data_IF_598705217100
#
_entry.id   IF_598705217100
#
_cell.length_a   1.000
_cell.length_b   1.000
_cell.length_c   1.000
_cell.angle_alpha   90.00
_cell.angle_beta   90.00
_cell.angle_gamma   90.00
#
_symmetry.space_group_name_H-M   'P 1'
#
loop_
_entity.id
_entity.type
_entity.pdbx_description
1 polymer ?
#
# COMPACT_ATOMS: atom_id res chain seq x y z
N UNK A 1 -12.92 20.32 -17.00
CA UNK A 1 -13.42 19.60 -16.14
C UNK A 1 -13.24 18.52 -16.43
N UNK A 2 -12.31 17.83 -15.55
CA UNK A 2 -11.67 16.70 -15.48
C UNK A 2 -12.97 15.87 -14.28
N UNK A 3 -13.58 14.32 -14.83
CA UNK A 3 -14.37 13.48 -14.36
C UNK A 3 -12.97 12.38 -13.70
N UNK A 4 -14.12 12.69 -12.02
CA UNK A 4 -13.80 11.36 -12.01
C UNK A 4 -13.68 9.54 -11.86
N UNK A 5 -12.48 8.60 -12.35
CA UNK A 5 -12.52 8.09 -13.12
C UNK A 5 -13.59 7.03 -12.48
N UNK A 6 -14.28 6.45 -13.62
CA UNK A 6 -15.71 5.71 -13.80
C UNK A 6 -14.81 4.63 -12.48
N UNK A 7 -13.78 3.53 -12.55
CA UNK A 7 -13.42 2.75 -11.53
C UNK A 7 -14.07 3.09 -10.08
N UNK A 8 -12.90 4.41 -9.84
CA UNK A 8 -13.11 4.62 -8.44
C UNK A 8 -14.89 5.16 -8.29
N UNK A 9 -15.21 5.82 -8.76
CA UNK A 9 -16.93 5.81 -8.54
C UNK A 9 -17.36 4.30 -8.03
N UNK A 10 -17.58 3.23 -8.96
CA UNK A 10 -17.76 1.83 -8.58
C UNK A 10 -17.05 1.00 -7.67
N UNK A 11 -15.73 1.28 -7.21
CA UNK A 11 -15.48 1.06 -6.33
C UNK A 11 -16.67 1.60 -5.09
N UNK A 12 -16.64 2.82 -4.69
CA UNK A 12 -17.70 3.32 -3.91
C UNK A 12 -18.72 2.66 -3.60
N UNK A 13 -19.33 2.53 -5.00
CA UNK A 13 -20.99 2.13 -5.15
C UNK A 13 -20.77 0.43 -4.09
N UNK A 14 -19.42 -0.44 -4.39
CA UNK A 14 -19.25 -1.90 -4.12
C UNK A 14 -19.05 -1.72 -2.60
N UNK A 15 -18.24 -0.14 -2.13
CA UNK A 15 -18.20 -0.21 -0.94
C UNK A 15 -19.71 0.27 0.32
N UNK A 16 -20.53 -0.06 -0.45
CA UNK A 16 -22.13 0.72 0.06
C UNK A 16 -21.68 2.04 0.23
N UNK A 17 -21.21 3.14 -0.37
CA UNK A 17 -21.43 4.54 0.02
C UNK A 17 -22.55 5.12 -0.93
N UNK A 18 -22.79 4.74 -1.49
CA UNK A 18 -24.07 5.08 -2.89
C UNK A 18 -23.55 6.35 -3.70
N UNK A 19 -24.19 7.25 -3.83
CA UNK A 19 -23.90 8.56 -5.08
C UNK A 19 -22.80 9.76 -4.16
N UNK A 20 -22.41 9.47 -3.02
CA UNK A 20 -21.88 10.66 -2.08
C UNK A 20 -19.94 10.00 -2.23
N UNK A 21 -19.78 8.83 -2.84
CA UNK A 21 -18.93 7.55 -2.63
C UNK A 21 -17.62 8.67 -2.59
N UNK A 22 -17.65 10.16 -3.61
CA UNK A 22 -16.11 11.11 -4.11
C UNK A 22 -17.33 12.10 -4.43
N UNK A 23 -16.49 13.02 -3.23
CA UNK A 23 -17.07 14.59 -4.11
C UNK A 23 -16.34 14.87 -4.89
N UNK A 24 -16.24 15.95 -5.28
CA UNK A 24 -15.42 16.34 -6.91
C UNK A 24 -14.20 16.88 -6.75
N UNK A 25 -13.36 16.48 -5.42
CA UNK A 25 -11.99 17.32 -4.73
C UNK A 25 -10.77 15.72 -5.06
N UNK A 26 -11.05 14.40 -5.29
CA UNK A 26 -10.60 13.59 -6.30
C UNK A 26 -9.70 13.78 -7.57
N UNK A 27 -10.55 14.78 -8.19
CA UNK A 27 -10.90 15.14 -9.30
C UNK A 27 -9.51 15.93 -10.05
N UNK A 28 -8.50 15.49 -10.72
CA UNK A 28 -7.32 16.35 -11.63
C UNK A 28 -5.88 16.40 -11.23
N UNK A 29 -5.66 16.32 -10.00
CA UNK A 29 -4.53 15.74 -9.89
C UNK A 29 -3.51 14.86 -9.91
N UNK A 30 -4.85 13.80 -9.42
CA UNK A 30 -4.49 13.10 -8.88
C UNK A 30 -3.89 11.56 -9.46
N UNK A 31 -3.53 12.27 -10.71
CA UNK A 31 -2.70 10.52 -11.94
C UNK A 31 -1.11 11.14 -12.38
N UNK A 32 -0.82 12.70 -11.99
CA UNK A 32 0.36 13.14 -12.57
C UNK A 32 1.63 11.52 -12.06
N UNK A 33 2.04 10.80 -13.02
CA UNK A 33 2.83 9.79 -12.72
C UNK A 33 4.15 10.40 -13.34
N UNK A 34 4.79 11.89 -12.22
CA UNK A 34 5.87 11.77 -11.97
C UNK A 34 6.69 10.62 -11.49
N UNK A 35 7.33 9.89 -12.41
CA UNK A 35 8.11 8.31 -12.34
C UNK A 35 9.46 8.67 -12.09
N UNK A 36 9.61 10.14 -11.13
CA UNK A 36 11.44 10.25 -11.22
C UNK A 36 11.91 9.09 -10.09
N UNK A 37 11.24 8.36 -9.04
CA UNK A 37 11.36 7.48 -9.18
C UNK A 37 10.10 6.13 -8.98
N UNK A 38 10.35 4.67 -8.70
CA UNK A 38 8.90 3.94 -8.58
C UNK A 38 9.40 2.93 -6.89
N UNK A 39 8.20 3.21 -6.66
CA UNK A 39 8.55 2.03 -5.39
C UNK A 39 7.47 0.58 -5.96
N UNK A 40 8.00 -0.53 -4.97
CA UNK A 40 7.61 -1.74 -5.22
C UNK A 40 6.40 -1.93 -5.29
N UNK A 41 5.79 -0.71 -4.23
CA UNK A 41 4.31 -0.58 -3.94
C UNK A 41 3.40 0.23 -4.84
N UNK A 42 3.86 0.86 -5.79
CA UNK A 42 3.03 2.06 -6.85
C UNK A 42 3.44 1.43 -8.12
N UNK A 43 4.51 1.13 -8.12
CA UNK A 43 5.13 0.91 -9.18
C UNK A 43 4.51 1.53 -10.85
N UNK A 44 4.36 2.83 -10.56
CA UNK A 44 4.14 3.65 -11.40
C UNK A 44 2.36 4.17 -11.55
N UNK A 45 1.67 3.61 -10.56
CA UNK A 45 0.08 4.15 -10.23
C UNK A 45 -0.13 5.23 -10.05
N UNK A 46 -1.44 5.89 -10.94
CA UNK A 46 -1.24 7.63 -10.11
C UNK A 46 -2.29 7.03 -8.87
N UNK A 47 -2.98 5.97 -8.64
CA UNK A 47 -3.91 5.39 -7.57
C UNK A 47 -3.55 4.00 -7.04
N UNK A 48 -4.12 3.86 -5.49
CA UNK A 48 -4.01 2.97 -5.13
C UNK A 48 -5.25 2.26 -4.54
N UNK A 49 -5.91 1.19 -3.94
CA UNK A 49 -7.04 1.08 -3.28
C UNK A 49 -6.90 0.09 -2.24
N UNK A 50 -6.78 -0.05 -1.33
CA UNK A 50 -7.41 -1.73 -0.16
C UNK A 50 -8.34 -2.16 0.10
N UNK A 51 -8.32 -3.60 0.78
CA UNK A 51 -8.86 -3.90 0.92
C UNK A 51 -8.75 -4.44 2.31
N UNK A 52 -9.21 -4.00 3.63
CA UNK A 52 -9.09 -4.12 4.83
C UNK A 52 -9.54 -5.90 5.17
N UNK A 53 -8.88 -6.59 5.89
CA UNK A 53 -9.64 -7.50 7.01
C UNK A 53 -8.85 -7.50 8.55
N UNK A 54 -9.41 -7.70 9.54
CA UNK A 54 -10.56 -8.00 9.74
C UNK A 54 -11.45 -6.59 9.89
N UNK A 55 -13.24 -6.90 9.67
CA UNK A 55 -13.86 -5.71 9.47
C UNK A 55 -14.82 -5.32 8.35
N UNK A 56 -15.75 -4.50 9.00
CA UNK A 56 -16.81 -4.31 7.99
C UNK A 56 -15.99 -3.67 6.82
N UNK A 57 -16.92 -3.86 5.46
CA UNK A 57 -16.50 -3.22 4.18
C UNK A 57 -16.46 -1.30 4.23
N UNK A 58 -15.13 -0.98 3.97
CA UNK A 58 -14.31 0.23 3.73
C UNK A 58 -13.72 0.31 2.51
N UNK A 59 -13.78 1.59 1.58
CA UNK A 59 -12.98 1.67 0.95
C UNK A 59 -11.75 2.97 1.33
N UNK A 60 -10.46 2.16 1.32
CA UNK A 60 -9.14 3.03 1.67
C UNK A 60 -8.70 3.30 -0.07
N UNK A 61 -9.01 4.42 0.06
CA UNK A 61 -7.75 4.71 -1.66
C UNK A 61 -6.84 5.81 -1.13
N UNK A 62 -5.62 5.73 -2.19
CA UNK A 62 -4.49 6.95 -2.20
C UNK A 62 -4.17 7.02 -3.38
N UNK A 63 -4.85 8.54 -3.58
CA UNK A 63 -4.07 9.22 -4.73
C UNK A 63 -2.96 9.93 -4.94
N UNK A 64 -2.02 9.75 -6.33
CA UNK A 64 -0.68 10.57 -6.00
C UNK A 64 -1.07 12.07 -6.40
N UNK A 65 -0.78 13.36 -6.07
CA UNK A 65 -0.76 14.40 -6.39
C UNK A 65 0.48 15.05 -6.69
N UNK A 66 0.90 16.21 -7.51
CA UNK A 66 1.92 16.86 -8.03
C UNK A 66 2.71 16.77 -6.89
N UNK A 67 4.15 16.57 -6.73
CA UNK A 67 5.05 16.91 -6.15
C UNK A 67 6.45 17.50 -6.77
N UNK A 68 7.21 17.76 -5.45
CA UNK A 68 9.19 17.80 -6.30
C UNK A 68 9.99 16.73 -6.57
N UNK A 69 10.72 17.26 -7.19
CA UNK A 69 11.79 15.57 -7.62
C UNK A 69 12.24 14.79 -6.11
N UNK A 70 11.94 13.54 -6.31
CA UNK A 70 12.40 12.98 -5.35
C UNK A 70 11.47 12.52 -4.32
N UNK A 71 10.28 13.31 -4.10
CA UNK A 71 9.25 13.02 -3.39
C UNK A 71 7.94 12.62 -3.83
N UNK A 72 6.98 11.43 -3.70
CA UNK A 72 6.16 11.29 -3.77
C UNK A 72 4.92 11.74 -2.60
N UNK A 73 3.79 12.69 -2.96
CA UNK A 73 3.15 12.86 -2.29
C UNK A 73 1.58 12.26 -2.64
N UNK A 74 0.79 11.97 -1.72
CA UNK A 74 -0.18 11.19 -1.89
C UNK A 74 -1.59 11.52 -1.00
N UNK A 75 -2.68 11.87 -1.23
CA UNK A 75 -3.84 11.67 -0.94
C UNK A 75 -4.38 10.21 -0.17
N UNK A 76 -4.64 10.15 1.16
CA UNK A 76 -5.64 9.10 1.70
C UNK A 76 -7.01 9.73 2.14
N UNK A 77 -7.46 8.71 1.43
CA UNK A 77 -8.96 9.24 0.97
C UNK A 77 -9.91 7.87 1.97
N UNK A 78 -10.53 7.82 2.76
CA UNK A 78 -11.49 7.19 4.03
C UNK A 78 -13.06 7.31 3.30
N UNK A 79 -13.27 6.21 2.70
CA UNK A 79 -15.16 6.47 2.64
C UNK A 79 -15.44 7.88 1.67
N UNK A 80 -14.59 8.16 0.55
CA UNK A 80 -14.53 9.30 -0.30
C UNK A 80 -14.50 10.50 0.60
N UNK A 81 -13.84 10.34 2.01
CA UNK A 81 -13.42 11.86 2.73
C UNK A 81 -11.50 12.10 2.58
N UNK A 82 -10.75 12.83 3.06
CA UNK A 82 -9.64 13.28 2.75
C UNK A 82 -9.43 12.71 4.08
N UNK A 83 -8.44 12.04 4.46
CA UNK A 83 -8.27 11.90 6.16
C UNK A 83 -7.05 11.88 6.16
N UNK A 84 -5.88 11.73 5.97
CA UNK A 84 -4.28 11.98 5.69
C UNK A 84 -3.55 12.12 4.32
N UNK A 85 -2.35 12.37 4.61
CA UNK A 85 -1.38 12.75 3.13
C UNK A 85 -0.23 11.06 3.78
N UNK A 86 0.51 10.70 2.79
CA UNK A 86 1.30 9.80 2.71
C UNK A 86 2.46 10.42 1.59
N UNK A 87 4.09 10.30 2.46
CA UNK A 87 4.67 11.11 1.87
C UNK A 87 5.55 9.94 1.52
N UNK A 88 5.96 9.33 0.21
CA UNK A 88 7.28 8.44 -0.19
C UNK A 88 8.10 9.19 -1.04
N UNK A 89 9.42 9.15 0.01
CA UNK A 89 10.88 9.24 -0.21
C UNK A 89 11.68 8.78 -1.43
N UNK A 90 12.33 9.45 -2.38
CA UNK A 90 13.61 8.70 -2.87
C UNK A 90 14.67 8.31 -2.17
N UNK A 91 15.66 7.23 -2.50
CA UNK A 91 16.58 7.01 -1.47
C UNK A 91 17.55 8.59 -1.40
N UNK A 92 17.99 8.59 0.15
CA UNK A 92 18.65 9.55 0.88
C UNK A 92 17.72 11.01 0.88
N UNK A 93 16.47 10.91 0.54
CA UNK A 93 15.15 12.01 0.78
C UNK A 93 15.63 12.49 2.21
N UNK A 94 15.44 13.83 3.13
CA UNK A 94 15.32 14.44 4.13
C UNK A 94 14.11 14.46 4.25
N UNK A 95 13.56 14.04 5.65
CA UNK A 95 11.99 14.46 5.50
C UNK A 95 11.27 15.92 6.40
N UNK A 96 12.83 16.43 6.96
CA UNK A 96 12.80 17.39 7.23
C UNK A 96 12.08 19.04 6.55
N UNK A 97 12.56 18.83 5.29
CA UNK A 97 12.23 19.30 4.42
C UNK A 97 10.42 19.51 3.82
N UNK A 98 9.86 18.47 4.60
CA UNK A 98 8.28 18.99 4.29
C UNK A 98 7.50 18.50 5.68
N UNK A 99 8.42 19.28 7.27
CA UNK A 99 8.02 19.64 8.42
C UNK A 99 8.20 18.02 9.01
N UNK A 100 8.38 17.78 8.51
CA UNK A 100 8.56 15.81 9.62
C UNK A 100 10.02 15.74 10.03
N UNK A 101 10.61 15.62 11.24
CA UNK A 101 11.38 15.63 12.27
C UNK A 101 11.92 13.61 11.99
N UNK A 102 13.00 13.34 11.68
CA UNK A 102 13.41 11.90 12.57
C UNK A 102 13.19 11.59 13.44
N UNK A 103 12.27 10.77 13.68
CA UNK A 103 12.29 10.04 15.14
C UNK A 103 13.61 9.47 15.50
N UNK A 104 14.42 9.91 16.64
CA UNK A 104 15.80 9.60 16.78
C UNK A 104 16.18 8.52 18.24
N UNK A 105 15.00 8.38 18.78
CA UNK A 105 14.70 7.64 19.87
C UNK A 105 14.11 6.49 19.78
N UNK A 106 14.34 5.73 21.12
CA UNK A 106 13.91 4.12 21.35
C UNK A 106 13.75 2.95 20.18
N UNK A 107 12.61 2.53 19.86
CA UNK A 107 12.56 1.83 18.86
C UNK A 107 13.10 2.47 17.49
N UNK A 108 12.26 3.60 16.74
CA UNK A 108 13.05 4.09 16.11
C UNK A 108 14.16 4.36 15.28
N UNK A 109 15.13 4.68 16.40
CA UNK A 109 16.67 4.54 16.37
C UNK A 109 17.17 3.65 16.01
N UNK A 110 17.00 1.95 16.80
CA UNK A 110 17.28 0.83 16.84
C UNK A 110 16.84 0.53 14.52
N UNK A 111 15.53 0.77 14.77
CA UNK A 111 14.91 0.36 12.85
C UNK A 111 15.76 1.44 12.15
N UNK A 112 15.73 2.45 12.09
CA UNK A 112 16.65 3.29 11.40
C UNK A 112 18.38 3.01 11.29
N UNK A 113 18.76 2.21 12.39
CA UNK A 113 20.38 1.13 12.18
C UNK A 113 20.18 0.22 10.91
N UNK A 114 19.02 -0.34 10.99
CA UNK A 114 18.24 -1.89 10.47
C UNK A 114 18.01 -1.40 8.78
N UNK A 115 17.36 -0.26 8.51
CA UNK A 115 16.82 -0.05 7.34
C UNK A 115 16.59 1.60 6.97
N UNK A 116 16.22 2.10 5.92
CA UNK A 116 16.30 3.14 5.36
C UNK A 116 14.79 4.17 5.61
N UNK A 117 14.53 4.93 6.73
CA UNK A 117 13.03 5.73 6.22
C UNK A 117 12.74 6.04 5.10
N UNK A 118 11.80 5.98 4.62
CA UNK A 118 11.33 6.02 3.16
C UNK A 118 10.12 6.35 2.74
N UNK A 119 8.93 6.44 4.06
CA UNK A 119 7.37 6.63 4.13
C UNK A 119 6.92 7.10 4.94
N UNK A 120 6.29 7.83 5.25
CA UNK A 120 5.45 8.56 6.13
C UNK A 120 3.66 8.39 5.97
N UNK A 121 3.43 7.79 6.87
CA UNK A 121 1.63 8.27 6.99
C UNK A 121 1.13 9.02 7.96
N UNK A 122 0.90 10.05 7.46
CA UNK A 122 0.03 10.91 8.36
C UNK A 122 -1.43 11.27 7.90
N UNK A 123 -2.53 10.68 8.88
CA UNK A 123 -3.40 10.60 9.26
C UNK A 123 -4.17 11.67 10.42
N UNK A 124 -5.00 12.10 9.89
CA UNK A 124 -5.31 13.55 10.78
C UNK A 124 -5.77 13.04 12.61
N UNK A 125 -6.67 12.00 12.53
CA UNK A 125 -6.86 11.43 13.41
C UNK A 125 -5.86 10.46 14.31
N UNK A 126 -4.95 10.20 13.66
CA UNK A 126 -3.72 8.90 14.22
C UNK A 126 -2.61 9.61 14.26
N UNK A 127 -1.96 8.88 15.27
CA UNK A 127 -0.47 9.31 15.28
C UNK A 127 0.39 8.57 13.64
N UNK A 128 1.24 9.15 13.24
CA UNK A 128 1.75 9.25 11.95
C UNK A 128 2.44 7.81 12.21
N UNK A 129 2.67 6.56 10.89
CA UNK A 129 3.09 5.37 10.89
C UNK A 129 5.08 5.96 10.13
N UNK A 130 6.21 5.67 10.56
CA UNK A 130 7.39 5.69 10.23
C UNK A 130 7.33 4.32 9.25
N UNK A 131 7.89 4.30 8.19
CA UNK A 131 8.16 3.04 7.62
C UNK A 131 9.38 2.94 6.58
N UNK A 132 10.20 1.66 7.09
CA UNK A 132 11.50 1.70 7.09
C UNK A 132 11.86 0.25 6.31
N UNK A 133 12.08 0.59 5.09
CA UNK A 133 12.82 -0.68 3.87
C UNK A 133 14.13 -0.86 4.19
N UNK A 134 14.08 -2.25 4.36
CA UNK A 134 15.18 -3.27 4.72
C UNK A 134 15.85 -3.36 3.32
N UNK A 135 17.00 -3.76 3.47
CA UNK A 135 18.08 -3.73 2.53
C UNK A 135 17.41 -5.31 1.80
N UNK A 136 17.90 -5.40 0.50
CA UNK A 136 17.52 -6.23 -0.17
C UNK A 136 17.87 -7.71 0.46
N UNK A 137 19.07 -8.04 1.69
CA UNK A 137 19.53 -9.00 1.75
C UNK A 137 18.87 -9.33 3.39
N UNK A 138 18.49 -8.45 3.83
CA UNK A 138 17.61 -8.71 5.28
C UNK A 138 16.24 -9.47 5.02
N UNK A 139 16.54 -10.18 6.02
CA UNK A 139 15.29 -11.03 6.38
C UNK A 139 14.16 -10.78 7.06
N UNK A 140 12.66 -10.53 7.09
CA UNK A 140 11.88 -9.63 8.20
C UNK A 140 11.93 -10.63 9.33
N UNK A 141 12.37 -11.68 9.24
CA UNK A 141 12.77 -12.47 10.87
C UNK A 141 13.50 -11.73 11.20
N UNK A 142 14.30 -11.62 11.27
CA UNK A 142 16.03 -11.14 11.71
C UNK A 142 15.76 -9.74 12.58
N UNK A 143 15.12 -8.84 10.91
CA UNK A 143 14.68 -7.59 12.04
C UNK A 143 13.88 -7.05 13.02
N UNK A 144 12.99 -7.92 12.95
CA UNK A 144 12.06 -7.94 13.63
C UNK A 144 12.83 -8.45 15.33
N UNK A 145 13.93 -9.56 15.14
CA UNK A 145 14.21 -10.60 16.03
C UNK A 145 15.44 -9.24 16.65
N UNK A 146 16.12 -7.92 16.23
CA UNK A 146 16.82 -7.79 16.75
C UNK A 146 16.48 -6.17 17.48
N UNK A 147 14.75 -5.83 17.00
CA UNK A 147 14.11 -4.93 17.40
C UNK A 147 13.52 -5.45 18.60
N UNK A 148 13.41 -6.68 19.08
CA UNK A 148 12.77 -7.34 20.14
C UNK A 148 11.56 -7.59 19.72
N UNK A 149 10.78 -7.80 18.62
CA UNK A 149 9.44 -8.25 18.27
C UNK A 149 9.35 -9.38 17.90
N UNK A 150 9.78 -10.75 18.23
CA UNK A 150 10.00 -11.62 17.44
C UNK A 150 8.76 -12.80 17.19
N UNK A 151 7.88 -12.46 18.23
CA UNK A 151 6.50 -12.63 18.57
C UNK A 151 5.59 -12.40 17.31
N UNK A 152 5.67 -11.56 16.72
CA UNK A 152 5.09 -11.00 15.13
C UNK A 152 5.29 -11.65 14.21
N UNK A 153 6.52 -12.62 13.64
CA UNK A 153 6.89 -13.02 12.98
C UNK A 153 5.78 -14.15 12.34
N UNK A 154 5.39 -14.87 13.77
CA UNK A 154 4.30 -16.20 13.56
C UNK A 154 3.46 -15.81 13.15
N UNK A 155 2.75 -14.49 13.46
CA UNK A 155 1.39 -14.31 12.67
C UNK A 155 1.50 -13.28 11.56
N UNK A 156 2.65 -12.82 10.81
CA UNK A 156 3.44 -11.72 9.77
C UNK A 156 3.04 -13.32 8.41
N UNK A 157 4.03 -14.39 9.04
CA UNK A 157 4.06 -15.67 8.17
C UNK A 157 2.68 -16.25 7.99
N UNK A 158 2.04 -16.47 9.17
CA UNK A 158 0.86 -16.98 9.29
C UNK A 158 -0.19 -16.49 7.80
N UNK A 159 -0.71 -15.03 8.25
CA UNK A 159 -1.05 -14.36 7.22
C UNK A 159 -0.57 -14.38 5.49
N UNK A 160 0.72 -14.52 5.34
CA UNK A 160 1.58 -14.45 3.56
C UNK A 160 0.99 -16.20 4.17
N UNK A 161 0.93 -16.93 4.67
CA UNK A 161 1.01 -18.71 3.94
C UNK A 161 -0.85 -18.60 3.65
N UNK A 162 -1.85 -17.90 4.39
CA UNK A 162 -2.68 -17.82 4.04
C UNK A 162 -3.39 -16.75 2.67
N UNK A 163 -2.38 -16.17 2.05
CA UNK A 163 -2.80 -15.06 0.95
C UNK A 163 -1.99 -16.04 -0.08
N UNK A 164 -0.83 -16.70 0.18
CA UNK A 164 -0.29 -17.66 -1.15
C UNK A 164 -1.01 -18.97 -1.22
N UNK A 165 -1.59 -19.40 -0.04
CA UNK A 165 -1.87 -20.92 -0.10
C UNK A 165 -0.79 -21.81 0.21
N UNK A 166 0.22 -21.58 0.70
CA UNK A 166 1.24 -22.24 0.67
C UNK A 166 2.57 -21.64 1.61
N UNK A 167 3.46 -21.80 2.55
CA UNK A 167 4.51 -21.65 3.58
C UNK A 167 5.15 -20.31 2.46
N UNK A 168 5.16 -19.74 3.44
CA UNK A 168 5.69 -17.88 2.47
C UNK A 168 7.37 -18.70 2.26
N UNK A 169 7.70 -18.44 1.20
CA UNK A 169 9.38 -19.01 1.00
C UNK A 169 10.51 -18.66 1.79
N UNK A 170 11.27 -19.16 1.68
CA UNK A 170 12.52 -18.72 2.19
C UNK A 170 13.69 -17.26 0.90
N UNK A 171 14.08 -16.42 2.09
CA UNK A 171 14.48 -15.15 1.22
C UNK A 171 13.17 -14.27 0.33
N UNK A 172 12.05 -14.69 0.95
CA UNK A 172 10.85 -13.56 0.17
C UNK A 172 11.28 -12.46 0.62
N UNK A 173 11.26 -11.00 -0.50
CA UNK A 173 11.78 -9.82 -0.41
C UNK A 173 11.08 -9.02 -1.45
N UNK A 174 10.79 -8.34 -1.28
CA UNK A 174 11.43 -7.02 -0.14
C UNK A 174 10.31 -6.81 0.90
N UNK A 175 10.79 -6.58 1.90
CA UNK A 175 10.14 -6.00 3.42
C UNK A 175 9.83 -4.36 4.12
N UNK A 176 9.07 -4.20 4.08
CA UNK A 176 9.14 -3.24 5.28
C UNK A 176 8.69 -2.93 6.37
N UNK A 177 9.15 -2.26 7.36
CA UNK A 177 8.44 -2.44 8.94
C UNK A 177 8.35 -1.04 8.89
N UNK A 178 6.98 -0.56 9.53
CA UNK A 178 6.50 1.03 10.01
C UNK A 178 6.15 0.68 11.76
N UNK A 179 6.35 1.96 11.96
CA UNK A 179 6.12 1.77 13.67
C UNK A 179 5.24 3.11 13.92
N UNK A 180 4.33 2.74 14.73
CA UNK A 180 3.37 4.13 14.95
C UNK A 180 4.06 5.10 15.82
N UNK A 181 3.58 6.62 15.65
CA UNK A 181 4.24 7.68 16.83
C UNK A 181 5.32 8.15 16.76
N UNK A 182 5.60 9.01 17.44
CA UNK A 182 7.56 9.58 17.50
C UNK A 182 8.40 8.73 18.90
N UNK A 183 7.67 8.36 19.49
CA UNK A 183 7.86 8.18 21.24
C UNK A 183 8.41 6.72 21.52
N UNK A 184 8.29 6.05 20.23
CA UNK A 184 8.37 4.76 20.01
C UNK A 184 8.37 4.15 21.20
N UNK A 185 7.71 4.03 22.09
CA UNK A 185 7.44 3.09 23.48
C UNK A 185 6.09 1.90 23.20
N UNK A 186 6.21 1.35 22.92
CA UNK A 186 5.87 -0.17 22.47
C UNK A 186 4.50 0.31 21.12
N UNK A 187 5.75 0.49 19.90
CA UNK A 187 4.01 1.12 18.93
C UNK A 187 3.46 0.36 18.71
N UNK A 188 2.43 0.26 18.00
CA UNK A 188 1.81 -0.77 16.78
C UNK A 188 2.66 -1.20 15.55
N UNK A 189 2.78 -2.43 15.20
CA UNK A 189 3.43 -2.53 13.98
C UNK A 189 2.89 -2.92 12.69
N UNK A 190 3.38 -2.29 11.77
CA UNK A 190 3.52 -2.92 10.67
C UNK A 190 4.28 -3.22 9.69
N UNK A 191 3.86 -4.42 9.56
CA UNK A 191 4.88 -5.18 8.11
C UNK A 191 4.21 -5.35 6.95
N UNK A 192 5.22 -4.48 5.98
CA UNK A 192 4.73 -4.70 4.58
C UNK A 192 5.90 -5.27 3.90
N UNK A 193 4.82 -6.13 2.81
CA UNK A 193 5.98 -6.70 1.35
C UNK A 193 5.21 -6.35 -0.06
N UNK A 194 5.69 -6.36 -0.83
CA UNK A 194 5.03 -6.05 -2.45
C UNK A 194 5.26 -8.04 -2.71
N UNK A 195 5.68 -8.79 -2.29
CA UNK A 195 5.36 -9.82 -2.85
C UNK A 195 4.10 -10.30 -3.74
N UNK A 196 3.13 -9.60 -3.18
CA UNK A 196 2.13 -9.90 -3.79
C UNK A 196 2.14 -9.32 -5.28
N UNK A 197 2.56 -8.72 -5.55
CA UNK A 197 2.60 -8.36 -6.94
C UNK A 197 2.98 -9.03 -7.66
N UNK A 198 4.39 -10.26 -6.81
CA UNK A 198 5.15 -11.24 -8.05
C UNK A 198 3.95 -12.35 -8.27
N UNK A 199 2.67 -12.47 -7.30
CA UNK A 199 1.95 -13.83 -8.18
C UNK A 199 1.14 -13.20 -9.36
N UNK A 200 1.02 -14.04 -9.54
CA UNK A 200 0.44 -13.88 -11.54
C UNK A 200 -0.79 -13.52 -11.71
N UNK A 201 -1.05 -12.36 -12.35
CA UNK A 201 -2.44 -11.74 -12.16
C UNK A 201 -3.76 -12.79 -12.87
N UNK A 202 -4.31 -13.69 -12.00
CA UNK A 202 -4.72 -15.32 -12.60
C UNK A 202 -6.15 -15.39 -12.04
N UNK A 203 -7.58 -15.65 -12.30
CA UNK A 203 -8.69 -16.11 -11.92
C UNK A 203 -8.15 -16.64 -10.46
N UNK A 204 -7.43 -17.79 -9.97
CA UNK A 204 -6.55 -18.27 -9.02
C UNK A 204 -6.67 -17.16 -8.46
N UNK A 205 -6.18 -16.08 -8.32
CA UNK A 205 -5.01 -14.85 -7.59
C UNK A 205 -6.40 -14.52 -6.85
N UNK A 206 -7.56 -14.03 -7.86
CA UNK A 206 -8.89 -13.42 -7.14
C UNK A 206 -9.38 -14.22 -6.55
N UNK A 207 -9.68 -15.39 -6.58
CA UNK A 207 -10.38 -16.37 -5.77
C UNK A 207 -9.38 -16.56 -4.23
N UNK A 208 -7.69 -16.68 -4.46
CA UNK A 208 -7.52 -16.42 -2.99
C UNK A 208 -7.39 -15.47 -2.18
N UNK A 209 -7.73 -14.12 -3.04
CA UNK A 209 -7.66 -13.16 -2.39
C UNK A 209 -8.84 -12.72 -1.73
N UNK A 210 -10.32 -13.04 -2.25
CA UNK A 210 -11.12 -12.98 -1.86
C UNK A 210 -11.20 -14.62 -0.83
N UNK A 211 -10.72 -15.54 -1.05
CA UNK A 211 -10.96 -16.36 0.21
C UNK A 211 -9.77 -16.01 1.60
N UNK A 212 -9.05 -15.12 0.88
CA UNK A 212 -7.82 -14.97 2.32
C UNK A 212 -8.25 -13.88 2.89
N UNK A 213 -9.62 -12.46 2.39
CA UNK A 213 -10.20 -11.46 3.27
C UNK A 213 -11.19 -12.05 3.96
N UNK A 214 -12.22 -13.19 3.52
CA UNK A 214 -12.82 -13.83 3.90
C UNK A 214 -12.51 -14.59 5.52
N UNK A 215 -11.29 -15.37 5.33
CA UNK A 215 -10.62 -16.71 6.95
C UNK A 215 -10.03 -15.28 7.16
N UNK A 216 -9.32 -14.08 7.16
CA UNK A 216 -9.12 -13.01 8.11
C UNK A 216 -10.25 -12.28 8.62
N UNK A 217 -11.14 -12.58 8.43
CA UNK A 217 -12.83 -11.93 8.96
C UNK A 217 -12.97 -10.70 8.08
N UNK A 218 -12.83 -10.59 6.87
CA UNK A 218 -13.29 -9.53 6.48
C UNK A 218 -14.33 -9.49 4.93
N UNK A 219 -15.12 -8.90 4.39
CA UNK A 219 -15.47 -8.78 3.04
C UNK A 219 -14.64 -9.56 1.99
N UNK A 220 -14.89 -11.18 1.67
CA UNK A 220 -14.80 -11.26 0.38
C UNK A 220 -15.13 -11.17 -0.34
N UNK A 221 -16.77 -11.18 -0.54
CA UNK A 221 -17.18 -11.01 -2.00
C UNK A 221 -16.93 -9.59 -2.61
N UNK A 222 -16.74 -8.62 -1.40
CA UNK A 222 -16.40 -7.36 -1.73
C UNK A 222 -14.68 -7.11 -2.31
N UNK A 223 -13.44 -7.50 -1.60
CA UNK A 223 -12.88 -8.01 -2.08
C UNK A 223 -12.51 -8.25 -3.49
N UNK A 224 -13.51 -9.42 -4.19
CA UNK A 224 -13.22 -10.20 -5.56
C UNK A 224 -13.83 -9.29 -6.44
N UNK A 225 -15.04 -8.14 -5.66
CA UNK A 225 -15.80 -7.56 -6.47
C UNK A 225 -14.77 -5.92 -7.12
N UNK A 226 -14.23 -5.87 -6.09
CA UNK A 226 -13.00 -4.64 -6.45
C UNK A 226 -11.72 -5.49 -6.99
N UNK A 227 -11.52 -6.53 -7.17
CA UNK A 227 -10.09 -7.01 -7.73
C UNK A 227 -10.82 -7.23 -9.65
N UNK A 228 -12.09 -7.49 -9.53
CA UNK A 228 -12.57 -7.32 -10.86
C UNK A 228 -12.72 -6.02 -11.69
N UNK A 229 -13.26 -5.30 -10.73
CA UNK A 229 -13.43 -4.06 -11.25
C UNK A 229 -12.08 -3.19 -11.86
N UNK A 230 -11.10 -3.71 -11.38
CA UNK A 230 -9.88 -3.24 -11.43
C UNK A 230 -9.24 -3.74 -12.72
N UNK A 231 -9.64 -5.14 -12.95
CA UNK A 231 -9.21 -6.29 -14.15
C UNK A 231 -9.95 -5.38 -15.17
N UNK A 232 -9.35 -5.25 -16.13
CA UNK A 232 -10.02 -4.75 -17.45
C UNK A 232 -10.26 -5.82 -18.23
N UNK A 233 -11.07 -6.23 -19.12
CA UNK A 233 -11.62 -7.14 -19.93
C UNK A 233 -10.72 -6.99 -21.26
N UNK A 234 -9.57 -6.79 -21.06
CA UNK A 234 -8.64 -6.10 -22.08
C UNK A 234 -8.64 -7.45 -22.79
N UNK A 235 -8.04 -7.56 -24.28
CA UNK A 235 -6.95 -9.12 -24.58
C UNK A 235 -5.89 -8.99 -24.31
N UNK A 236 -5.43 -8.50 -23.84
CA UNK A 236 -3.63 -8.10 -23.61
C UNK A 236 -3.22 -7.68 -22.27
N UNK A 237 -3.51 -8.94 -21.62
CA UNK A 237 -3.45 -8.99 -19.81
C UNK A 237 -2.12 -9.13 -19.83
N UNK A 238 -1.04 -9.52 -20.01
CA UNK A 238 0.12 -10.18 -19.49
C UNK A 238 0.46 -8.86 -19.21
N UNK A 239 0.62 -7.68 -19.14
CA UNK A 239 1.14 -7.08 -18.83
C UNK A 239 0.95 -6.42 -17.23
N UNK A 240 -0.25 -6.34 -17.10
CA UNK A 240 -1.20 -5.86 -15.72
C UNK A 240 -0.87 -6.04 -14.90
N UNK A 241 -0.48 -5.81 -13.83
CA UNK A 241 -0.01 -5.97 -12.34
C UNK A 241 -0.90 -5.16 -11.64
N UNK A 242 -2.29 -5.90 -10.84
CA UNK A 242 -3.02 -5.21 -10.35
C UNK A 242 -3.14 -5.56 -8.65
N UNK A 243 -2.50 -6.70 -8.26
CA UNK A 243 -1.87 -6.90 -6.73
C UNK A 243 -0.73 -6.06 -6.43
N UNK A 244 -0.55 -5.13 -5.27
CA UNK A 244 0.71 -4.36 -5.19
C UNK A 244 1.16 -4.59 -4.10
N UNK A 245 0.73 -4.75 -2.92
CA UNK A 245 1.50 -4.89 -1.77
C UNK A 245 0.44 -5.79 -0.66
N UNK A 246 1.07 -6.30 0.79
CA UNK A 246 -0.04 -6.85 1.63
C UNK A 246 1.37 -5.63 2.84
N UNK A 247 0.06 -5.12 3.75
CA UNK A 247 0.52 -4.15 5.17
C UNK A 247 -0.31 -4.93 5.94
N UNK A 248 0.45 -5.58 7.08
CA UNK A 248 -0.08 -6.22 8.22
C UNK A 248 0.06 -5.71 9.07
N UNK A 249 -1.09 -4.59 9.99
CA UNK A 249 -0.67 -4.31 11.04
C UNK A 249 -1.04 -5.31 12.37
N UNK A 250 -0.07 -4.47 13.54
CA UNK A 250 -0.44 -5.86 14.58
C UNK A 250 0.02 -4.89 15.93
N UNK A 251 -0.97 -5.20 16.53
CA UNK A 251 -0.85 -4.84 18.17
C UNK A 251 0.29 -5.40 18.73
N UNK A 252 0.85 -4.24 19.81
CA UNK A 252 2.20 -4.69 20.46
C UNK A 252 2.44 -6.19 21.03
N UNK A 253 1.30 -6.76 21.44
CA UNK A 253 1.79 -8.33 21.61
C UNK A 253 1.87 -9.17 20.57
N UNK A 254 2.06 -8.16 19.30
CA UNK A 254 2.45 -9.22 17.99
C UNK A 254 1.05 -10.20 17.56
N UNK A 255 -0.25 -9.84 18.33
CA UNK A 255 -1.20 -10.62 17.68
C UNK A 255 -1.84 -9.35 16.21
N UNK A 256 -2.48 -10.17 15.67
CA UNK A 256 -3.31 -9.37 14.35
C UNK A 256 -3.94 -8.21 14.68
N UNK A 257 -3.77 -6.95 14.16
CA UNK A 257 -4.70 -5.80 14.46
C UNK A 257 -5.11 -5.73 12.81
N UNK A 258 -4.57 -5.81 11.50
CA UNK A 258 -5.34 -5.10 10.27
C UNK A 258 -4.51 -5.80 9.18
N UNK A 259 -5.35 -6.18 8.16
CA UNK A 259 -4.42 -6.09 6.76
C UNK A 259 -4.68 -5.73 6.05
N UNK A 260 -3.97 -5.03 5.40
CA UNK A 260 -4.38 -4.21 3.81
C UNK A 260 -4.30 -4.89 2.38
N UNK A 261 -4.80 -5.36 2.13
CA UNK A 261 -4.35 -5.59 0.31
C UNK A 261 -4.68 -4.72 -0.48
N UNK A 262 -3.40 -4.27 -0.76
CA UNK A 262 -3.25 -2.81 -1.58
C UNK A 262 -3.30 -3.31 -3.11
N UNK A 263 -4.22 -2.44 -3.83
CA UNK A 263 -4.36 -3.00 -5.22
C UNK A 263 -3.94 -2.03 -5.98
N UNK A 264 -3.55 -1.71 -7.38
CA UNK A 264 -3.36 -0.88 -8.12
C UNK A 264 -4.68 -0.54 -8.94
N UNK A 265 -4.91 1.10 -8.81
CA UNK A 265 -5.74 1.26 -9.95
C UNK A 265 -5.24 1.27 -11.40
N UNK A 266 -6.71 1.20 -12.21
CA UNK A 266 -5.98 1.85 -13.74
C UNK A 266 -5.13 2.59 -14.14
N UNK A 267 -3.75 2.48 -14.74
CA UNK A 267 -3.28 3.53 -14.91
C UNK A 267 -4.18 4.24 -16.27
N UNK A 268 -4.35 5.71 -16.23
CA UNK A 268 -4.70 6.59 -17.78
C UNK A 268 -4.18 6.17 -18.47
N UNK A 269 -4.66 5.98 -19.55
CA UNK A 269 -4.12 5.62 -20.80
C UNK A 269 -3.88 6.93 -21.17
N UNK A 270 -2.31 7.02 -21.08
CA UNK A 270 -1.87 8.72 -21.66
C UNK A 270 -2.22 8.76 -22.90
N UNK A 271 -3.70 8.85 -23.65
CA UNK A 271 -3.69 9.74 -25.03
C UNK A 271 -2.49 10.41 -25.18
N UNK A 272 -1.56 9.85 -25.00
CA UNK A 272 -0.65 10.99 -25.95
C UNK A 272 -0.63 11.03 -27.50
N UNK A 273 -1.60 11.73 -28.16
CA UNK A 273 -1.52 11.77 -29.57
C UNK A 273 -0.17 11.14 -30.04
N UNK A 274 0.20 10.93 -30.86
CA UNK A 274 1.34 9.88 -31.10
C UNK A 274 2.65 11.03 -31.54
N UNK A 275 3.69 10.67 -30.90
CA UNK A 275 4.72 10.74 -31.37
C UNK A 275 6.11 9.67 -31.52
N UNK A 276 5.92 8.79 -31.63
CA UNK A 276 7.44 7.76 -31.94
C UNK A 276 8.66 8.71 -31.85
N UNK A 277 8.91 8.89 -30.98
CA UNK A 277 10.87 9.60 -31.42
C UNK A 277 11.45 8.93 -32.28
N UNK A 278 11.86 9.07 -33.27
CA UNK A 278 12.47 8.89 -34.39
C UNK A 278 13.62 8.03 -34.12
N UNK A 279 13.73 6.56 -34.11
CA UNK A 279 14.95 5.49 -34.14
C UNK A 279 16.07 6.19 -34.71
N UNK A 280 17.21 6.65 -33.95
CA UNK A 280 18.47 6.67 -34.43
C UNK A 280 19.15 5.55 -34.29
#
# INVERSE_FOLDING_TARGET
>A
MQTTPSWMLHAGLLAGLGPRAFGLQAEGDALATDLSFRTCIEAGSGALVAVQAPGARRLHLWTQRPAEPGVQQWTHWLDGQAVGEVLIGAPGWQPQRWGWDRPEHGLHHRAGELAALYRIDADQAADPWFAYHLPRHAEAADALGALGLSAAWATVAGVWETVLGRPLPARSRPWSLSLQGVDGAAPALRVASSLWALVPETRDKCERLAQAVHTLGGDGCFAQALYKLLAPDAPDQSARVIGAALEIGLHPDGSLDSVHFVLRGPRAANDHGGHRPPLH
#
